data_IF_881323730831
#
_entry.id   IF_881323730831
#
_cell.length_a   1.000
_cell.length_b   1.000
_cell.length_c   1.000
_cell.angle_alpha   90.00
_cell.angle_beta   90.00
_cell.angle_gamma   90.00
#
_symmetry.space_group_name_H-M   'P 1'
#
loop_
_entity.id
_entity.type
_entity.pdbx_description
1 polymer ?
#
# COMPACT_ATOMS: atom_id res chain seq x y z
N UNK A 1 -4.98 -37.37 -38.49
CA UNK A 1 -5.01 -36.04 -38.44
C UNK A 1 -5.01 -35.36 -36.63
N UNK A 2 -6.00 -36.18 -36.02
CA UNK A 2 -6.08 -35.96 -34.02
C UNK A 2 -4.71 -35.96 -33.85
N UNK A 3 -3.69 -37.09 -33.83
CA UNK A 3 -2.40 -36.32 -33.22
C UNK A 3 -1.43 -35.39 -33.70
N UNK A 4 -1.44 -34.81 -34.52
CA UNK A 4 -1.34 -33.71 -35.23
C UNK A 4 -1.86 -32.06 -34.60
N UNK A 5 -3.33 -32.28 -34.52
CA UNK A 5 -3.79 -31.40 -33.55
C UNK A 5 -3.01 -31.47 -32.10
N UNK A 6 -3.36 -32.54 -31.79
CA UNK A 6 -2.56 -32.80 -29.99
C UNK A 6 -1.31 -32.34 -30.04
N UNK A 7 -0.07 -32.23 -31.53
CA UNK A 7 1.12 -31.30 -30.79
C UNK A 7 0.84 -30.20 -31.00
N UNK A 8 0.18 -29.55 -32.09
CA UNK A 8 -0.21 -28.36 -32.43
C UNK A 8 -0.67 -27.59 -30.78
N UNK A 9 -1.74 -28.14 -30.07
CA UNK A 9 -2.23 -27.53 -28.63
C UNK A 9 -1.47 -27.46 -27.64
N UNK A 10 -0.71 -28.60 -27.57
CA UNK A 10 0.72 -28.77 -26.53
C UNK A 10 1.38 -27.64 -26.72
N UNK A 11 1.74 -27.45 -28.25
CA UNK A 11 2.63 -26.14 -28.63
C UNK A 11 2.09 -25.03 -27.87
N UNK A 12 0.73 -24.77 -28.62
CA UNK A 12 0.47 -23.33 -28.08
C UNK A 12 0.38 -23.16 -26.04
N UNK A 13 -0.03 -24.29 -25.69
CA UNK A 13 0.01 -24.07 -24.23
C UNK A 13 1.05 -24.06 -23.67
N UNK A 14 2.63 -24.71 -24.20
CA UNK A 14 3.84 -24.53 -23.99
C UNK A 14 3.87 -23.28 -24.19
N UNK A 15 3.94 -22.41 -25.05
CA UNK A 15 4.19 -21.21 -25.72
C UNK A 15 3.25 -19.96 -24.73
N UNK A 16 2.02 -20.35 -24.89
CA UNK A 16 1.29 -19.58 -23.57
C UNK A 16 1.77 -19.04 -22.31
N UNK A 17 2.78 -21.10 -21.96
CA UNK A 17 3.07 -20.67 -20.48
C UNK A 17 4.23 -20.11 -20.38
N UNK A 18 5.41 -19.79 -21.45
CA UNK A 18 6.44 -19.64 -21.73
C UNK A 18 6.14 -18.09 -21.64
N UNK A 19 5.01 -17.18 -22.45
CA UNK A 19 4.71 -16.26 -22.43
C UNK A 19 4.31 -15.17 -21.33
N UNK A 20 3.80 -16.01 -20.21
CA UNK A 20 3.16 -15.90 -18.87
C UNK A 20 4.83 -15.37 -17.55
N UNK A 21 5.65 -16.47 -18.23
CA UNK A 21 7.19 -16.13 -17.65
C UNK A 21 7.95 -14.54 -18.13
N UNK A 22 7.95 -14.48 -19.44
CA UNK A 22 7.94 -13.00 -20.04
C UNK A 22 7.62 -11.68 -19.48
N UNK A 23 6.87 -11.46 -19.00
CA UNK A 23 6.22 -10.39 -18.16
C UNK A 23 7.09 -9.98 -17.19
N UNK A 24 8.18 -10.86 -16.83
CA UNK A 24 9.15 -10.31 -16.01
C UNK A 24 10.42 -9.89 -16.22
N UNK A 25 10.74 -9.69 -17.66
CA UNK A 25 11.31 -9.32 -18.60
C UNK A 25 11.75 -7.73 -18.52
N UNK A 26 10.70 -6.47 -17.84
CA UNK A 26 10.80 -5.33 -18.05
C UNK A 26 10.14 -4.95 -16.29
N UNK A 27 10.85 -5.71 -15.66
CA UNK A 27 10.86 -5.41 -13.96
C UNK A 27 12.21 -4.90 -14.12
N UNK A 28 12.84 -3.95 -13.87
CA UNK A 28 14.59 -3.34 -13.45
C UNK A 28 14.07 -3.85 -11.92
N UNK A 29 14.80 -5.10 -11.88
CA UNK A 29 14.91 -5.44 -10.23
C UNK A 29 15.95 -4.91 -9.66
N UNK A 30 16.24 -3.89 -9.84
CA UNK A 30 17.88 -3.24 -8.51
C UNK A 30 18.77 -3.55 -9.82
N UNK A 31 18.96 -2.53 -11.25
CA UNK A 31 20.21 -2.44 -11.83
C UNK A 31 20.61 -0.96 -11.57
N UNK A 32 19.75 -0.24 -10.74
CA UNK A 32 19.74 1.12 -10.59
C UNK A 32 21.25 1.05 -9.85
N UNK A 33 22.15 2.38 -9.78
CA UNK A 33 23.57 2.26 -8.93
C UNK A 33 23.12 2.76 -7.90
N UNK A 34 23.99 1.63 -6.99
CA UNK A 34 24.14 1.49 -5.51
C UNK A 34 24.95 2.57 -4.69
N UNK A 35 24.67 3.16 -3.52
CA UNK A 35 25.43 3.90 -2.59
C UNK A 35 25.15 3.19 -1.37
N UNK A 36 26.29 3.40 -0.22
CA UNK A 36 26.10 2.12 0.88
C UNK A 36 26.26 3.91 1.86
N UNK A 37 25.35 3.68 2.63
CA UNK A 37 25.19 5.11 3.54
C UNK A 37 26.43 5.39 4.24
N UNK A 38 27.06 6.54 5.00
CA UNK A 38 28.36 6.87 5.67
C UNK A 38 28.12 6.36 7.07
N UNK A 39 26.51 6.26 7.43
CA UNK A 39 26.63 6.68 9.08
C UNK A 39 26.47 7.98 9.67
N UNK A 40 27.25 9.20 9.10
CA UNK A 40 26.97 10.37 9.33
C UNK A 40 25.34 10.95 9.17
N UNK A 41 24.45 10.52 10.29
CA UNK A 41 23.29 10.99 10.10
C UNK A 41 23.11 12.76 10.35
N UNK A 42 22.64 13.02 9.32
CA UNK A 42 22.33 15.03 9.04
C UNK A 42 20.50 15.16 9.16
N UNK A 43 20.15 16.28 9.49
CA UNK A 43 18.62 16.54 8.98
C UNK A 43 18.74 17.95 8.24
N UNK A 44 18.16 17.71 7.26
CA UNK A 44 17.66 18.67 6.46
C UNK A 44 16.49 18.80 6.27
N UNK A 45 15.75 20.45 6.36
CA UNK A 45 14.37 21.35 5.99
C UNK A 45 14.60 21.25 4.69
N UNK A 46 13.85 20.57 3.71
CA UNK A 46 13.08 21.12 2.26
C UNK A 46 12.32 21.73 2.72
N UNK A 47 12.83 22.84 1.63
CA UNK A 47 11.53 23.91 1.85
C UNK A 47 10.78 23.74 0.46
N UNK A 48 9.26 23.49 0.77
CA UNK A 48 8.51 23.13 -0.35
C UNK A 48 7.31 24.46 -0.52
N UNK A 49 7.04 25.23 -1.53
CA UNK A 49 6.25 26.53 -1.40
C UNK A 49 5.02 25.71 -2.12
N UNK A 50 5.06 25.00 -2.43
CA UNK A 50 3.67 24.04 -3.24
C UNK A 50 2.61 23.16 -2.48
N UNK A 51 1.71 23.45 -2.29
CA UNK A 51 0.67 23.23 -1.81
C UNK A 51 0.57 21.38 -2.19
N UNK A 52 0.27 20.72 -1.67
CA UNK A 52 0.11 19.31 -1.64
C UNK A 52 -0.93 18.06 -0.70
N UNK A 53 -1.69 17.88 -1.48
CA UNK A 53 -2.71 16.57 -0.38
C UNK A 53 -2.50 15.30 -0.10
N UNK A 54 -1.83 14.76 -1.22
CA UNK A 54 -1.47 13.27 -1.48
C UNK A 54 0.45 13.29 -1.27
N UNK A 55 0.69 12.02 -0.96
CA UNK A 55 2.34 11.60 -0.37
C UNK A 55 2.20 10.09 -1.67
N UNK A 56 3.22 9.97 -2.27
CA UNK A 56 3.85 9.16 -2.89
C UNK A 56 5.09 8.54 -2.61
N UNK A 57 5.30 7.75 -1.61
CA UNK A 57 6.41 6.98 -1.36
C UNK A 57 7.57 5.67 -1.94
N UNK A 58 8.46 5.52 -2.40
CA UNK A 58 9.06 4.67 -2.67
C UNK A 58 10.55 4.49 -2.87
N UNK A 59 11.08 3.15 -3.09
CA UNK A 59 12.11 2.41 -2.90
C UNK A 59 13.25 2.50 -1.25
N UNK A 60 12.34 1.72 -0.96
CA UNK A 60 12.87 1.34 0.78
C UNK A 60 12.83 2.75 1.50
N UNK A 61 12.25 3.99 1.69
CA UNK A 61 12.50 4.98 2.27
C UNK A 61 11.66 5.01 2.90
N UNK A 62 11.33 5.48 4.63
CA UNK A 62 10.40 5.70 5.72
C UNK A 62 10.04 6.99 5.66
N UNK A 63 8.80 7.13 5.73
CA UNK A 63 7.89 8.28 5.77
C UNK A 63 7.06 8.44 7.23
N UNK A 64 7.34 9.13 7.75
CA UNK A 64 6.78 9.65 8.80
C UNK A 64 6.13 10.92 8.67
N UNK A 65 4.68 10.72 8.80
CA UNK A 65 3.52 12.37 8.66
C UNK A 65 3.12 12.26 9.71
N UNK A 66 2.76 13.32 10.02
CA UNK A 66 2.24 14.35 11.38
C UNK A 66 0.81 15.10 10.30
N UNK A 67 -0.27 14.78 10.55
CA UNK A 67 -1.51 16.10 10.33
C UNK A 67 -1.33 17.23 11.06
N UNK A 68 -1.33 18.21 10.67
CA UNK A 68 -0.61 19.50 11.45
C UNK A 68 -0.88 20.67 10.86
N UNK A 69 -1.08 21.97 11.25
CA UNK A 69 -1.67 23.19 11.07
C UNK A 69 -0.42 23.92 9.82
N UNK A 70 0.93 23.21 9.85
CA UNK A 70 1.67 23.57 8.98
C UNK A 70 2.57 22.71 8.30
N UNK A 71 2.54 22.87 6.88
CA UNK A 71 3.59 22.28 6.31
C UNK A 71 4.89 22.40 6.47
N UNK A 72 5.60 20.95 6.46
CA UNK A 72 7.20 21.03 6.61
C UNK A 72 7.90 19.43 5.85
N UNK A 73 9.05 19.44 5.73
CA UNK A 73 9.25 17.93 5.09
C UNK A 73 10.83 18.13 5.42
N UNK A 74 11.54 17.31 6.41
CA UNK A 74 12.61 16.99 6.98
C UNK A 74 12.99 15.58 6.55
N UNK A 75 14.53 15.58 6.36
CA UNK A 75 15.58 14.52 5.77
C UNK A 75 16.15 14.36 6.38
N UNK A 76 15.80 12.82 7.34
CA UNK A 76 16.92 12.82 8.39
C UNK A 76 17.40 11.26 7.89
N UNK A 77 18.59 11.75 7.13
CA UNK A 77 19.42 10.68 6.25
C UNK A 77 20.86 11.12 6.55
N UNK A 78 21.32 9.76 6.34
CA UNK A 78 23.20 9.82 6.59
C UNK A 78 23.46 10.76 5.24
N UNK A 79 24.39 11.93 5.22
CA UNK A 79 24.40 12.98 5.10
C UNK A 79 25.18 12.55 3.45
N UNK A 80 26.11 11.74 2.66
CA UNK A 80 25.76 11.36 1.62
C UNK A 80 24.49 10.69 0.50
N UNK A 81 23.40 10.52 1.31
CA UNK A 81 22.58 10.06 0.90
C UNK A 81 21.66 11.27 0.93
N UNK A 82 21.40 12.72 0.95
CA UNK A 82 20.53 13.21 1.31
C UNK A 82 20.44 14.08 -0.26
N UNK A 83 21.72 14.15 -0.85
CA UNK A 83 20.99 14.35 -2.12
C UNK A 83 20.70 13.60 -3.28
N UNK A 84 20.50 12.54 -2.55
CA UNK A 84 19.50 10.96 -3.72
C UNK A 84 18.55 11.17 -3.19
N UNK A 85 18.04 11.95 -1.99
CA UNK A 85 16.49 11.33 -1.49
C UNK A 85 16.14 12.41 -2.30
N UNK A 86 14.95 12.51 -3.35
CA UNK A 86 14.36 13.48 -3.89
C UNK A 86 13.06 13.80 -3.06
N UNK A 87 12.46 15.05 -2.57
CA UNK A 87 11.38 15.37 -2.31
C UNK A 87 10.71 16.62 -3.21
N UNK A 88 9.35 16.18 -4.10
CA UNK A 88 9.46 17.12 -5.12
C UNK A 88 7.42 17.07 -5.27
N UNK A 89 7.09 18.23 -5.71
CA UNK A 89 5.55 17.91 -5.60
C UNK A 89 5.38 18.31 -7.49
N UNK A 90 4.73 17.14 -7.46
CA UNK A 90 4.30 17.54 -9.29
C UNK A 90 2.41 16.78 -8.76
N UNK A 91 1.87 17.70 -9.31
CA UNK A 91 -0.13 17.58 -9.70
C UNK A 91 -0.44 17.33 -8.17
N UNK A 92 -0.19 18.26 -7.42
CA UNK A 92 -0.63 18.31 -5.43
C UNK A 92 -0.09 16.62 -5.00
N UNK A 93 0.79 16.16 -5.32
CA UNK A 93 1.64 14.95 -5.22
C UNK A 93 2.80 14.84 -4.44
N UNK A 94 3.08 15.23 -3.01
CA UNK A 94 4.31 14.84 -2.78
C UNK A 94 5.03 13.40 -2.95
N UNK A 95 5.81 13.74 -4.31
CA UNK A 95 6.76 12.32 -4.47
C UNK A 95 8.31 12.22 -3.84
N UNK A 96 8.23 11.58 -2.79
CA UNK A 96 9.59 11.12 -1.94
C UNK A 96 10.13 9.54 -2.19
N UNK A 97 11.28 9.78 -3.50
CA UNK A 97 11.48 8.71 -3.66
C UNK A 97 13.07 8.51 -3.93
N UNK A 98 14.18 7.92 -4.43
CA UNK A 98 15.67 7.99 -4.15
C UNK A 98 15.75 7.34 -5.94
N UNK A 99 16.78 8.63 -6.47
CA UNK A 99 17.42 7.91 -7.78
C UNK A 99 18.52 6.74 -7.54
N UNK A 100 19.07 6.34 -6.47
CA UNK A 100 20.31 5.08 -6.51
C UNK A 100 19.28 3.75 -5.24
N UNK A 101 19.72 3.27 -5.43
CA UNK A 101 19.85 1.75 -4.25
C UNK A 101 20.45 2.13 -3.15
N UNK A 102 20.20 1.78 -2.03
CA UNK A 102 20.81 2.65 -0.95
C UNK A 102 20.67 1.53 -0.29
N UNK A 103 22.13 0.99 0.32
CA UNK A 103 22.74 -0.13 0.93
C UNK A 103 23.22 0.46 1.85
N UNK A 104 23.33 -0.08 3.23
CA UNK A 104 23.39 0.28 4.83
C UNK A 104 23.32 1.39 5.06
N UNK A 105 22.60 1.96 5.24
CA UNK A 105 22.19 3.62 6.44
C UNK A 105 21.99 3.57 6.93
N UNK A 106 22.54 4.13 8.35
CA UNK A 106 21.82 4.33 9.60
C UNK A 106 20.23 4.92 9.72
N UNK A 107 20.22 5.84 8.52
CA UNK A 107 19.08 6.65 8.79
C UNK A 107 18.90 6.85 6.83
N UNK A 108 17.33 7.09 7.17
CA UNK A 108 16.62 7.32 5.47
C UNK A 108 15.13 8.03 5.68
N UNK A 109 15.29 8.30 6.27
CA UNK A 109 13.83 8.98 7.01
C UNK A 109 13.29 9.96 6.71
N UNK A 110 12.35 10.55 5.91
CA UNK A 110 11.96 11.90 5.70
C UNK A 110 10.35 12.24 6.68
N UNK A 111 10.61 13.43 7.36
CA UNK A 111 8.97 13.51 8.42
C UNK A 111 8.14 15.06 7.67
N UNK A 112 7.11 14.18 7.53
CA UNK A 112 6.35 15.50 6.49
C UNK A 112 5.11 15.53 7.50
N UNK A 113 4.94 17.06 8.08
CA UNK A 113 3.92 17.62 8.69
C UNK A 113 3.10 18.44 7.23
N UNK A 114 1.29 18.46 7.76
CA UNK A 114 0.52 18.53 6.71
C UNK A 114 -0.69 18.69 6.76
N UNK A 115 -1.75 19.75 6.53
CA UNK A 115 -2.74 19.84 7.14
C UNK A 115 -4.14 19.05 6.82
N UNK A 116 -3.71 18.65 5.59
CA UNK A 116 -4.82 18.03 4.82
C UNK A 116 -4.53 16.74 3.81
N UNK A 117 -4.59 15.41 4.01
CA UNK A 117 -4.07 14.72 3.50
C UNK A 117 -5.55 13.33 2.84
N UNK A 118 -5.10 13.12 1.93
CA UNK A 118 -6.28 12.65 0.67
C UNK A 118 -5.99 11.15 0.07
N UNK A 119 -4.97 11.29 -0.11
CA UNK A 119 -4.38 10.07 -0.68
C UNK A 119 -3.01 9.59 0.13
N UNK A 120 -2.28 8.18 0.44
CA UNK A 120 -1.31 7.70 0.76
C UNK A 120 -0.53 6.49 0.12
N UNK A 121 0.11 6.88 -0.59
CA UNK A 121 1.05 5.50 -1.62
C UNK A 121 1.87 5.42 -1.33
N UNK A 122 2.25 3.90 -0.63
CA UNK A 122 3.69 3.54 -0.58
C UNK A 122 3.81 1.69 -1.88
N UNK A 123 5.03 2.41 -2.25
CA UNK A 123 5.68 1.19 -3.06
C UNK A 123 7.42 0.71 -2.97
N UNK A 124 7.55 -0.71 -3.56
CA UNK A 124 8.63 -0.99 -3.62
C UNK A 124 9.53 -0.69 -2.20
N UNK A 125 8.94 -1.04 -1.86
CA UNK A 125 9.44 -1.70 0.22
C UNK A 125 9.56 -0.12 0.72
N UNK A 126 8.79 0.83 0.58
CA UNK A 126 8.58 2.00 1.38
C UNK A 126 7.76 1.71 2.48
N UNK A 127 7.93 2.63 3.48
CA UNK A 127 6.94 2.70 4.67
C UNK A 127 6.63 3.65 4.89
N UNK A 128 5.35 3.72 5.24
CA UNK A 128 4.44 5.33 5.09
C UNK A 128 4.05 4.97 7.19
N UNK A 129 4.36 6.05 8.13
CA UNK A 129 3.96 5.37 9.36
C UNK A 129 3.41 6.93 9.26
N UNK A 130 1.74 7.02 9.99
CA UNK A 130 1.22 8.24 10.28
C UNK A 130 1.12 8.58 11.63
N UNK A 131 1.59 9.45 12.46
CA UNK A 131 1.89 9.78 13.86
C UNK A 131 0.55 9.84 14.91
N UNK A 132 -0.30 10.53 14.17
CA UNK A 132 -1.57 10.48 14.63
C UNK A 132 -2.60 10.54 13.87
N UNK A 133 -3.92 10.39 14.24
CA UNK A 133 -5.37 9.90 13.81
C UNK A 133 -5.82 11.29 12.44
N UNK A 134 -5.63 10.59 11.26
CA UNK A 134 -5.93 11.38 10.67
C UNK A 134 -7.70 11.89 10.79
N UNK A 135 -7.64 12.68 10.01
CA UNK A 135 -9.32 13.67 10.48
C UNK A 135 -9.57 14.08 8.88
N UNK A 136 -10.10 13.68 8.17
CA UNK A 136 -11.07 14.22 6.57
C UNK A 136 -12.23 13.56 6.59
N UNK A 137 -12.53 13.50 5.44
CA UNK A 137 -13.38 13.47 4.72
C UNK A 137 -13.57 11.81 3.93
N UNK A 138 -12.78 11.98 3.32
CA UNK A 138 -11.84 11.22 2.55
C UNK A 138 -10.92 11.34 2.39
N UNK A 139 -10.01 9.11 2.51
CA UNK A 139 -8.97 8.97 2.48
C UNK A 139 -8.61 8.12 1.43
N UNK A 140 -7.62 7.92 1.19
CA UNK A 140 -7.48 6.76 -0.40
C UNK A 140 -5.72 5.99 0.34
N UNK A 141 -5.77 4.85 0.52
CA UNK A 141 -4.30 4.36 1.06
C UNK A 141 -4.01 3.49 0.15
N UNK A 142 -3.12 3.19 -0.63
CA UNK A 142 -2.45 2.00 -1.70
C UNK A 142 -1.23 1.91 -1.40
N UNK A 143 -0.67 0.25 -0.84
CA UNK A 143 0.36 -0.20 -0.55
C UNK A 143 0.82 -1.18 -1.96
N UNK A 144 1.76 -1.27 -2.24
CA UNK A 144 1.85 -2.17 -3.34
C UNK A 144 3.67 -2.36 -3.50
N UNK A 145 4.16 -3.78 -3.81
CA UNK A 145 5.88 -4.14 -4.04
C UNK A 145 6.01 -4.25 -2.53
N UNK A 146 6.02 -4.65 -2.07
CA UNK A 146 6.35 -5.22 -0.65
C UNK A 146 6.44 -3.88 0.53
N UNK A 147 5.86 -3.05 -0.29
CA UNK A 147 5.72 -1.70 0.98
C UNK A 147 4.92 -2.14 2.44
N UNK A 148 4.87 -0.61 3.03
CA UNK A 148 3.86 -0.86 3.98
C UNK A 148 3.32 0.65 4.58
N UNK A 149 2.12 0.56 4.63
CA UNK A 149 1.40 2.26 5.55
C UNK A 149 0.86 0.81 6.75
N UNK A 150 1.36 2.20 7.96
CA UNK A 150 0.26 2.57 9.24
C UNK A 150 -0.19 3.78 9.35
N UNK A 151 -1.73 3.74 9.45
CA UNK A 151 -1.99 4.61 10.15
C UNK A 151 -3.55 4.86 10.81
N UNK A 152 -3.85 5.26 11.71
CA UNK A 152 -4.95 5.73 11.97
C UNK A 152 -5.57 6.47 11.55
N UNK A 153 -7.48 6.74 11.24
CA UNK A 153 -8.33 7.46 10.78
C UNK A 153 -9.29 7.63 11.03
N UNK A 154 -10.30 8.71 11.36
CA UNK A 154 -11.31 9.27 11.62
C UNK A 154 -12.34 10.03 10.80
N UNK A 155 -12.93 9.74 9.77
CA UNK A 155 -13.86 9.97 8.73
C UNK A 155 -15.09 9.62 8.10
N UNK A 156 -15.70 10.09 6.54
CA UNK A 156 -16.73 9.35 6.03
C UNK A 156 -16.28 8.33 5.48
N UNK A 157 -15.15 8.63 4.12
CA UNK A 157 -15.03 7.53 3.11
C UNK A 157 -14.05 7.10 3.24
N UNK A 158 -13.37 5.97 3.68
CA UNK A 158 -11.89 4.92 3.54
C UNK A 158 -12.17 4.28 2.36
N UNK A 159 -10.94 4.22 1.56
CA UNK A 159 -10.51 3.32 0.43
C UNK A 159 -8.74 2.83 1.05
N UNK A 160 -9.05 1.28 1.34
CA UNK A 160 -7.31 0.78 0.99
C UNK A 160 -7.37 -0.19 0.04
N UNK A 161 -6.35 0.13 -0.92
CA UNK A 161 -5.69 -0.79 -1.58
C UNK A 161 -4.36 -1.51 -0.81
N UNK A 162 -4.30 -2.97 -1.49
CA UNK A 162 -3.06 -3.80 -1.51
C UNK A 162 -2.78 -4.49 -2.50
N UNK A 163 -1.72 -4.77 -2.88
CA UNK A 163 -1.38 -5.99 -3.87
C UNK A 163 0.40 -6.31 -3.87
N UNK A 164 0.63 -7.08 -4.85
CA UNK A 164 2.43 -7.37 -4.83
C UNK A 164 2.87 -7.39 -3.23
N UNK A 165 2.34 -8.19 -2.42
CA UNK A 165 2.97 -8.35 -0.99
C UNK A 165 2.70 -7.32 -0.35
N UNK A 166 2.45 -6.11 -0.83
CA UNK A 166 1.76 -4.89 0.08
C UNK A 166 1.60 -4.96 1.06
N UNK A 167 1.22 -4.14 2.65
CA UNK A 167 0.55 -3.99 3.83
C UNK A 167 0.07 -2.72 4.52
N UNK A 168 -1.06 -2.76 4.26
CA UNK A 168 -1.59 -1.79 5.07
C UNK A 168 -1.84 -2.49 6.68
N UNK A 169 -2.10 -1.26 7.80
CA UNK A 169 -2.84 -1.76 8.95
C UNK A 169 -3.41 -0.23 9.26
N UNK A 170 -4.35 -0.18 9.54
CA UNK A 170 -5.83 0.59 9.61
C UNK A 170 -6.43 0.20 11.06
N UNK A 171 -6.73 1.93 11.65
CA UNK A 171 -7.09 1.66 12.84
C UNK A 171 -8.24 2.94 12.78
N UNK A 172 -9.31 2.76 13.66
CA UNK A 172 -9.98 4.05 14.02
C UNK A 172 -11.31 4.12 13.75
N UNK A 173 -12.24 4.99 12.95
CA UNK A 173 -13.62 5.20 12.50
C UNK A 173 -13.83 5.47 11.33
N UNK A 174 -14.82 4.95 10.41
CA UNK A 174 -15.18 5.56 9.17
C UNK A 174 -16.89 5.19 9.22
N UNK A 175 -17.48 6.00 8.34
CA UNK A 175 -18.94 5.41 7.90
C UNK A 175 -19.07 4.31 6.96
N UNK A 176 -18.08 4.64 5.79
CA UNK A 176 -17.76 3.52 4.47
C UNK A 176 -16.58 3.58 4.36
N UNK A 177 -16.16 1.97 4.48
CA UNK A 177 -14.60 1.52 4.18
C UNK A 177 -14.84 0.25 3.03
N UNK A 178 -13.80 0.29 1.76
CA UNK A 178 -13.89 -0.15 0.69
C UNK A 178 -12.30 -0.77 0.68
N UNK A 179 -12.59 -1.93 0.94
CA UNK A 179 -11.02 -3.16 1.51
C UNK A 179 -10.96 -3.60 0.28
N UNK A 180 -9.28 -3.72 -0.73
CA UNK A 180 -9.18 -4.41 -1.79
C UNK A 180 -7.74 -4.47 -1.51
N UNK A 181 -7.77 -6.37 -1.83
CA UNK A 181 -6.55 -7.09 -1.43
C UNK A 181 -5.88 -8.17 -2.47
N UNK A 182 -5.15 -7.92 -3.05
CA UNK A 182 -4.57 -9.26 -4.23
C UNK A 182 -3.19 -9.93 -4.11
N UNK A 183 -2.84 -10.56 -4.55
CA UNK A 183 -1.78 -10.99 -5.37
C UNK A 183 -0.81 -10.99 -3.34
N UNK A 184 -1.31 -11.80 -3.02
CA UNK A 184 -0.16 -12.24 -1.28
C UNK A 184 -0.33 -11.20 -1.18
N UNK A 185 -1.13 -9.64 -0.57
CA UNK A 185 -0.84 -8.85 0.32
C UNK A 185 -1.79 -8.67 1.20
N UNK A 186 -1.62 -8.27 2.96
CA UNK A 186 -2.28 -8.26 3.45
C UNK A 186 -2.71 -7.30 3.79
N UNK A 187 -3.82 -6.63 4.23
CA UNK A 187 -4.85 -5.52 4.83
C UNK A 187 -5.44 -5.86 6.06
N UNK A 188 -5.03 -5.32 7.14
CA UNK A 188 -5.29 -5.18 8.85
C UNK A 188 -5.88 -4.56 9.09
N UNK A 189 -7.23 -4.36 9.16
CA UNK A 189 -8.51 -3.07 9.70
C UNK A 189 -9.10 -3.63 10.94
N UNK A 190 -8.50 -4.71 11.50
CA UNK A 190 -9.87 -5.32 12.82
C UNK A 190 -9.35 -4.20 13.93
N UNK A 191 -9.04 -2.87 13.88
CA UNK A 191 -8.88 -1.93 15.08
C UNK A 191 -9.36 -0.89 14.42
N UNK A 192 -9.99 -0.95 12.94
CA UNK A 192 -10.76 -0.14 12.02
C UNK A 192 -12.25 -0.56 12.59
N UNK A 193 -12.96 0.39 13.06
CA UNK A 193 -14.87 0.10 13.46
C UNK A 193 -15.16 0.83 12.08
N UNK A 194 -15.69 0.54 11.23
CA UNK A 194 -16.93 0.80 10.40
C UNK A 194 -18.21 0.52 9.86
N UNK A 195 -18.82 1.21 9.94
CA UNK A 195 -20.49 0.68 9.35
C UNK A 195 -20.96 0.23 8.27
N UNK A 196 -20.39 0.96 7.38
CA UNK A 196 -20.49 -0.16 5.94
C UNK A 196 -19.31 -0.95 5.46
N UNK A 197 -18.68 -1.94 5.45
CA UNK A 197 -17.79 -2.18 4.52
C UNK A 197 -17.86 -3.34 3.56
N UNK A 198 -16.89 -2.84 2.28
CA UNK A 198 -17.40 -3.74 0.64
C UNK A 198 -15.87 -4.15 1.40
N UNK A 199 -15.36 -5.30 1.19
CA UNK A 199 -14.16 -6.37 1.03
C UNK A 199 -13.63 -7.07 -0.35
N UNK A 200 -12.66 -7.19 -0.86
CA UNK A 200 -12.24 -7.97 -1.95
C UNK A 200 -11.44 -8.33 -1.90
N UNK A 201 -11.26 -10.00 -1.44
CA UNK A 201 -9.89 -10.65 -1.54
C UNK A 201 -9.48 -11.12 -2.69
N UNK A 202 -8.31 -11.27 -3.56
CA UNK A 202 -8.48 -12.34 -4.19
C UNK A 202 -6.83 -12.86 -4.46
N UNK A 203 -6.43 -14.03 -5.33
CA UNK A 203 -5.21 -14.43 -5.53
C UNK A 203 -4.29 -14.48 -4.25
N UNK A 204 -4.51 -15.31 -3.20
CA UNK A 204 -4.00 -15.46 -2.20
C UNK A 204 -3.74 -14.20 -1.04
N UNK A 205 -4.63 -13.16 -1.22
CA UNK A 205 -4.83 -12.09 0.06
C UNK A 205 -5.28 -12.75 1.48
N UNK A 206 -5.09 -11.40 2.04
CA UNK A 206 -5.79 -11.64 3.00
C UNK A 206 -6.17 -10.13 3.92
N UNK A 207 -7.76 -10.46 4.33
CA UNK A 207 -8.40 -8.48 4.82
C UNK A 207 -8.66 -9.36 6.40
N UNK A 208 -8.05 -8.78 7.09
CA UNK A 208 -8.81 -8.43 8.88
C UNK A 208 -9.60 -7.27 8.85
N UNK A 209 -11.60 -6.77 8.94
CA UNK A 209 -12.45 -6.15 9.08
C UNK A 209 -13.19 -6.02 10.42
N UNK A 210 -13.31 -4.82 10.42
CA UNK A 210 -14.45 -4.97 12.04
C UNK A 210 -16.08 -4.04 11.35
N UNK A 211 -16.49 -4.71 10.87
CA UNK A 211 -18.10 -3.92 10.47
C UNK A 211 -18.83 -3.87 11.73
N UNK A 212 -19.62 -2.96 11.59
CA UNK A 212 -20.65 -2.60 12.82
C UNK A 212 -21.95 -2.79 12.59
N UNK A 213 -22.45 -1.95 10.48
CA UNK A 213 -24.02 -2.36 10.36
C UNK A 213 -23.98 -2.86 9.41
N UNK A 214 -23.30 -2.96 7.96
CA UNK A 214 -23.50 -3.89 6.92
C UNK A 214 -21.80 -4.10 6.40
N UNK A 215 -22.19 -5.45 5.99
CA UNK A 215 -20.81 -6.26 5.38
C UNK A 215 -21.19 -7.09 3.93
N UNK A 216 -20.33 -6.22 3.05
CA UNK A 216 -20.42 -7.34 1.44
C UNK A 216 -18.69 -7.82 1.60
N UNK A 217 -18.44 -8.88 1.79
CA UNK A 217 -17.87 -9.71 1.65
C UNK A 217 -17.75 -10.86 0.16
N UNK A 218 -16.05 -10.73 -0.45
CA UNK A 218 -15.88 -11.12 -1.86
C UNK A 218 -14.65 -12.01 -1.54
N UNK A 219 -14.32 -13.26 -1.57
CA UNK A 219 -12.88 -13.87 -1.14
C UNK A 219 -13.09 -14.81 -2.37
N UNK A 220 -11.89 -14.72 -3.22
CA UNK A 220 -11.94 -15.58 -5.09
C UNK A 220 -10.10 -15.96 -4.92
N UNK A 221 -9.93 -17.13 -6.03
CA UNK A 221 -8.70 -17.13 -5.88
C UNK A 221 -7.78 -17.79 -4.61
N UNK A 222 -8.25 -18.08 -3.91
CA UNK A 222 -7.62 -18.25 -2.53
C UNK A 222 -7.46 -17.22 -1.30
N UNK A 223 -7.83 -15.84 -1.83
CA UNK A 223 -8.06 -15.06 -0.93
C UNK A 223 -8.87 -15.32 0.76
N UNK A 224 -8.23 -14.36 1.57
CA UNK A 224 -9.30 -14.68 2.89
C UNK A 224 -9.68 -13.53 3.23
N UNK A 225 -10.80 -13.57 3.56
CA UNK A 225 -11.69 -12.74 4.17
C UNK A 225 -11.78 -13.02 6.28
N UNK A 226 -10.98 -12.24 6.71
CA UNK A 226 -11.86 -12.33 8.12
C UNK A 226 -12.67 -11.33 8.72
N UNK A 227 -13.70 -11.46 9.53
CA UNK A 227 -14.65 -10.00 9.84
C UNK A 227 -14.64 -10.65 11.39
N UNK A 228 -14.51 -9.19 12.20
CA UNK A 228 -14.22 -9.28 13.77
C UNK A 228 -15.59 -8.68 13.60
N UNK A 229 -16.48 -8.93 14.65
CA UNK A 229 -17.86 -8.81 15.17
C UNK A 229 -18.99 -8.91 13.98
N UNK A 230 -20.18 -9.47 14.27
CA UNK A 230 -20.96 -9.97 13.26
C UNK A 230 -22.09 -8.42 13.04
N UNK A 231 -22.14 -7.84 11.63
CA UNK A 231 -22.94 -6.64 11.37
C UNK A 231 -24.36 -6.63 12.00
N UNK A 232 -24.74 -5.80 13.02
CA UNK A 232 -26.25 -5.56 13.34
C UNK A 232 -27.13 -5.70 11.93
N UNK A 233 -27.16 -5.37 10.90
CA UNK A 233 -28.26 -4.77 9.87
C UNK A 233 -27.98 -6.46 8.66
N UNK A 234 -26.81 -6.27 7.95
CA UNK A 234 -26.52 -7.13 6.97
C UNK A 234 -25.45 -7.64 6.41
N UNK A 235 -25.61 -9.23 5.98
CA UNK A 235 -24.01 -9.32 5.57
C UNK A 235 -24.65 -9.96 4.53
N UNK A 236 -23.69 -9.77 3.31
CA UNK A 236 -23.41 -10.48 1.82
C UNK A 236 -22.46 -11.39 2.09
N UNK A 237 -22.22 -12.50 1.41
CA UNK A 237 -20.64 -13.12 1.65
C UNK A 237 -20.83 -14.07 0.00
N UNK A 238 -19.67 -13.64 -0.61
CA UNK A 238 -19.26 -14.94 -2.29
C UNK A 238 -17.97 -15.04 -1.65
N UNK A 239 -17.71 -16.75 -1.95
CA UNK A 239 -16.56 -16.91 -2.03
C UNK A 239 -16.80 -18.22 -3.25
N UNK A 240 -14.94 -17.78 -3.95
CA UNK A 240 -15.25 -18.98 -5.37
C UNK A 240 -13.64 -19.20 -5.43
N UNK A 241 -13.49 -20.11 -5.94
CA UNK A 241 -11.65 -20.38 -6.26
C UNK A 241 -11.43 -20.93 -5.42
N UNK A 242 -11.81 -21.04 -4.28
CA UNK A 242 -11.05 -21.59 -3.07
C UNK A 242 -10.34 -20.48 -2.06
N UNK A 243 -11.58 -19.64 -2.16
CA UNK A 243 -11.86 -17.98 -1.40
C UNK A 243 -12.10 -18.57 -0.15
N UNK A 244 -12.08 -17.65 0.67
CA UNK A 244 -12.62 -18.08 2.30
C UNK A 244 -12.81 -16.80 2.94
N UNK A 245 -13.99 -16.77 3.70
CA UNK A 245 -14.93 -15.56 4.38
C UNK A 245 -15.19 -16.47 5.94
N UNK A 246 -14.50 -15.54 6.76
CA UNK A 246 -15.07 -16.12 8.50
C UNK A 246 -14.74 -15.75 8.99
N UNK A 247 -15.80 -15.84 10.12
CA UNK A 247 -16.07 -15.07 11.35
C UNK A 247 -15.25 -14.99 12.65
N UNK A 248 -14.50 -14.31 13.46
CA UNK A 248 -13.75 -14.35 14.20
C UNK A 248 -14.55 -13.83 16.00
#
# INVERSE_FOLDING_TARGET
MVKFILYITKFIITAAIALLFASCDNVNFGGGPSVKGDGNVVTENRNNNTEFTSIEASRALEVEIEQSNQNSITVVADKNLQNHITTQVENGVLKITTDVNIKDAESKKVIVKMPRIEALQASSAARIVVKNTIRANDLSLSSSSASAIEASFEGESLSAETSSAGNITISGKALKFEANSSSGSILNAEKLLANDITADASSGSGIDIHPLANLEARASSGGRITYHNKPKNNIVKKSSSGGSINEE
#
